data_IF_001469696844
#
_entry.id   IF_001469696844
#
_cell.length_a   1.000
_cell.length_b   1.000
_cell.length_c   1.000
_cell.angle_alpha   90.00
_cell.angle_beta   90.00
_cell.angle_gamma   90.00
#
_symmetry.space_group_name_H-M   'P 1'
#
loop_
_entity.id
_entity.type
_entity.pdbx_description
1 polymer ?
#
# COMPACT_ATOMS: atom_id res chain seq x y z
N UNK A 1 -42.85 10.29 -21.54
CA UNK A 1 -41.66 10.54 -22.92
C UNK A 1 -40.70 11.15 -22.72
N UNK A 2 -40.31 12.15 -21.55
CA UNK A 2 -39.21 12.92 -21.80
C UNK A 2 -37.77 12.15 -21.34
N UNK A 3 -37.82 10.99 -20.65
CA UNK A 3 -36.69 10.36 -20.36
C UNK A 3 -35.69 9.50 -21.90
N UNK A 4 -36.60 8.69 -22.83
CA UNK A 4 -35.94 8.89 -23.94
C UNK A 4 -35.47 9.86 -24.59
N UNK A 5 -35.77 10.70 -24.66
CA UNK A 5 -35.35 11.78 -25.44
C UNK A 5 -33.92 12.20 -24.39
N UNK A 6 -33.56 12.62 -23.06
CA UNK A 6 -32.72 12.47 -22.34
C UNK A 6 -31.38 11.68 -23.03
N UNK A 7 -32.11 10.28 -22.64
CA UNK A 7 -30.94 9.12 -23.07
C UNK A 7 -29.91 9.17 -24.27
N UNK A 8 -31.26 9.89 -25.42
CA UNK A 8 -30.54 9.63 -27.22
C UNK A 8 -30.25 11.08 -27.24
N UNK A 9 -30.21 12.09 -26.75
CA UNK A 9 -29.19 13.43 -26.53
C UNK A 9 -27.65 13.06 -25.24
N UNK A 10 -28.15 12.44 -24.62
CA UNK A 10 -26.83 11.48 -23.92
C UNK A 10 -25.78 11.03 -24.97
N UNK A 11 -26.52 10.03 -25.32
CA UNK A 11 -26.12 8.88 -26.56
C UNK A 11 -25.39 9.74 -27.72
N UNK A 12 -25.77 10.59 -28.24
CA UNK A 12 -25.41 11.65 -29.14
C UNK A 12 -23.98 12.11 -28.76
N UNK A 13 -24.06 13.15 -27.71
CA UNK A 13 -23.05 13.85 -27.00
C UNK A 13 -21.70 13.23 -26.81
N UNK A 14 -22.00 12.02 -26.58
CA UNK A 14 -20.50 10.93 -26.01
C UNK A 14 -19.93 10.18 -27.16
N UNK A 15 -20.07 11.03 -28.19
CA UNK A 15 -19.62 9.28 -29.50
C UNK A 15 -18.25 9.62 -30.07
N UNK A 16 -17.08 10.77 -29.68
CA UNK A 16 -15.66 11.03 -29.58
C UNK A 16 -15.32 9.98 -28.57
N UNK A 17 -14.28 9.84 -29.03
CA UNK A 17 -13.49 9.02 -28.17
C UNK A 17 -12.77 10.21 -27.20
N UNK A 18 -12.15 11.27 -27.69
CA UNK A 18 -11.28 11.74 -26.92
C UNK A 18 -12.15 12.90 -26.14
N UNK A 19 -13.68 13.46 -26.34
CA UNK A 19 -14.60 13.64 -25.30
C UNK A 19 -14.29 13.12 -24.07
N UNK A 20 -14.52 11.90 -24.17
CA UNK A 20 -14.64 10.74 -22.66
C UNK A 20 -13.65 10.44 -22.27
N UNK A 21 -12.45 10.51 -22.61
CA UNK A 21 -10.97 10.85 -22.75
C UNK A 21 -10.86 11.96 -21.20
N UNK A 22 -11.05 13.11 -22.26
CA UNK A 22 -11.16 14.57 -21.28
C UNK A 22 -12.30 14.31 -19.84
N UNK A 23 -13.46 14.00 -20.37
CA UNK A 23 -14.03 14.21 -19.09
C UNK A 23 -13.74 13.19 -17.76
N UNK A 24 -13.43 11.84 -18.29
CA UNK A 24 -13.18 11.33 -17.23
C UNK A 24 -11.47 11.93 -16.57
N UNK A 25 -10.69 12.06 -17.41
CA UNK A 25 -9.11 12.77 -16.82
C UNK A 25 -10.14 14.12 -16.16
N UNK A 26 -10.52 14.46 -16.05
CA UNK A 26 -10.87 16.09 -15.73
C UNK A 26 -11.53 15.61 -14.56
N UNK A 27 -12.70 14.76 -14.57
CA UNK A 27 -13.10 14.37 -13.12
C UNK A 27 -12.17 13.46 -11.93
N UNK A 28 -11.49 12.72 -12.52
CA UNK A 28 -10.69 12.17 -12.08
C UNK A 28 -9.48 12.91 -10.97
N UNK A 29 -8.89 14.18 -12.05
CA UNK A 29 -8.35 15.26 -11.50
C UNK A 29 -8.93 16.62 -10.20
N UNK A 30 -9.64 16.57 -10.90
CA UNK A 30 -10.86 17.40 -10.08
C UNK A 30 -11.26 16.42 -8.41
N UNK A 31 -11.00 14.84 -8.58
CA UNK A 31 -11.20 13.67 -7.40
C UNK A 31 -12.53 14.00 -7.09
N UNK A 32 -13.69 14.21 -8.07
CA UNK A 32 -14.96 14.73 -7.67
C UNK A 32 -15.04 12.91 -7.83
N UNK A 33 -15.93 12.02 -6.91
CA UNK A 33 -16.06 10.65 -7.04
C UNK A 33 -17.59 10.41 -7.17
N UNK A 34 -18.16 11.46 -6.79
CA UNK A 34 -19.54 11.26 -7.45
C UNK A 34 -19.72 11.62 -8.44
N UNK A 35 -19.65 12.30 -9.19
CA UNK A 35 -19.77 12.53 -10.39
C UNK A 35 -19.01 11.10 -11.62
N UNK A 36 -18.39 10.70 -10.76
CA UNK A 36 -17.46 9.42 -11.86
C UNK A 36 -18.26 8.47 -11.30
N UNK A 37 -18.91 8.36 -9.91
CA UNK A 37 -20.40 7.12 -10.08
C UNK A 37 -21.25 7.25 -11.00
N UNK A 38 -21.78 8.17 -11.26
CA UNK A 38 -23.22 8.69 -11.74
C UNK A 38 -22.64 8.12 -13.36
N UNK A 39 -21.18 8.48 -13.84
CA UNK A 39 -21.09 7.88 -15.14
C UNK A 39 -20.89 6.69 -15.22
N UNK A 40 -20.58 6.11 -14.32
CA UNK A 40 -20.39 4.79 -14.83
C UNK A 40 -21.27 3.50 -14.14
N UNK A 41 -22.81 4.50 -13.75
CA UNK A 41 -23.93 3.49 -13.74
C UNK A 41 -24.47 2.52 -14.65
N UNK A 42 -24.43 2.04 -14.11
CA UNK A 42 -25.23 0.39 -15.30
C UNK A 42 -25.86 0.65 -16.60
N UNK A 43 -27.07 1.67 -16.48
CA UNK A 43 -27.91 2.05 -17.33
C UNK A 43 -27.39 2.90 -17.98
N UNK A 44 -26.29 2.90 -18.28
CA UNK A 44 -25.65 4.00 -19.59
C UNK A 44 -24.11 2.64 -19.78
N UNK A 45 -23.72 1.44 -19.43
CA UNK A 45 -23.34 0.72 -19.39
C UNK A 45 -23.56 -0.23 -20.65
N UNK A 46 -22.91 -0.35 -21.48
CA UNK A 46 -21.87 -0.95 -22.89
C UNK A 46 -20.94 -0.21 -23.47
N UNK A 47 -20.71 1.00 -23.61
CA UNK A 47 -19.92 2.00 -24.61
C UNK A 47 -18.69 1.42 -23.32
N UNK A 48 -18.76 2.24 -21.67
CA UNK A 48 -17.62 2.35 -21.08
C UNK A 48 -17.22 1.60 -20.43
N UNK A 49 -17.09 -0.08 -20.37
CA UNK A 49 -17.36 -1.64 -20.05
C UNK A 49 -15.78 -1.91 -21.44
N UNK A 50 -16.69 -1.97 -22.44
CA UNK A 50 -15.96 -1.85 -23.62
C UNK A 50 -14.54 -1.07 -24.02
N UNK A 51 -14.84 -0.02 -23.36
CA UNK A 51 -14.20 1.57 -23.29
C UNK A 51 -12.59 1.52 -22.52
N UNK A 52 -13.32 0.56 -21.15
CA UNK A 52 -12.11 0.63 -20.11
C UNK A 52 -10.79 -0.79 -20.52
N UNK A 53 -10.85 -1.08 -21.53
CA UNK A 53 -9.43 -1.81 -21.58
C UNK A 53 -9.05 -0.99 -23.12
N UNK A 54 -9.12 -0.16 -23.12
CA UNK A 54 -8.42 0.55 -24.25
C UNK A 54 -7.91 2.20 -23.88
N UNK A 55 -8.60 2.60 -23.00
CA UNK A 55 -7.78 4.06 -22.35
C UNK A 55 -7.30 4.08 -20.85
N UNK A 56 -6.20 4.59 -20.58
CA UNK A 56 -6.21 4.77 -19.21
C UNK A 56 -6.55 5.56 -18.59
N UNK A 57 -6.87 6.74 -18.75
CA UNK A 57 -7.70 7.95 -17.96
C UNK A 57 -9.06 7.36 -17.98
N UNK A 58 -9.58 6.02 -18.73
CA UNK A 58 -10.98 5.84 -18.50
C UNK A 58 -10.74 4.74 -17.58
N UNK A 59 -9.85 4.10 -17.67
CA UNK A 59 -9.76 3.06 -16.46
C UNK A 59 -8.83 3.55 -15.35
N UNK A 60 -7.95 4.63 -14.91
CA UNK A 60 -7.76 5.42 -13.40
C UNK A 60 -8.84 5.98 -13.15
N UNK A 61 -10.01 7.05 -14.29
CA UNK A 61 -11.65 7.18 -13.60
C UNK A 61 -12.33 5.77 -12.70
N UNK A 62 -12.48 4.66 -13.41
CA UNK A 62 -13.20 3.83 -12.77
C UNK A 62 -12.76 3.39 -12.09
N UNK A 63 -11.42 3.09 -11.50
CA UNK A 63 -10.69 2.58 -10.38
C UNK A 63 -11.24 3.44 -9.26
N UNK A 64 -10.79 4.91 -9.47
CA UNK A 64 -11.56 5.55 -8.24
C UNK A 64 -12.98 5.88 -7.96
N UNK A 65 -13.52 5.60 -8.77
CA UNK A 65 -15.07 5.01 -8.95
C UNK A 65 -15.56 4.24 -7.81
N UNK A 66 -14.93 3.21 -8.06
CA UNK A 66 -14.27 1.75 -7.31
C UNK A 66 -14.22 1.72 -6.01
N UNK A 67 -12.94 2.72 -5.29
CA UNK A 67 -12.68 3.09 -4.48
C UNK A 67 -13.48 4.31 -3.92
N UNK A 68 -14.47 5.13 -4.31
CA UNK A 68 -15.49 6.25 -3.71
C UNK A 68 -16.39 4.88 -3.42
N UNK A 69 -17.00 4.30 -4.24
CA UNK A 69 -17.62 3.41 -4.11
C UNK A 69 -17.76 1.94 -2.89
N UNK A 70 -16.69 2.14 -2.29
CA UNK A 70 -16.45 1.14 -1.46
C UNK A 70 -16.24 -0.16 -1.98
N UNK A 71 -16.42 -0.01 -3.09
CA UNK A 71 -16.11 -1.55 -3.70
C UNK A 71 -14.38 -2.12 -3.63
N UNK A 72 -14.12 -2.17 -2.64
CA UNK A 72 -12.69 -2.67 -2.91
C UNK A 72 -12.01 -4.14 -3.42
N UNK A 73 -13.00 -5.11 -3.72
CA UNK A 73 -12.58 -6.31 -4.33
C UNK A 73 -12.26 -6.18 -5.64
N UNK A 74 -13.78 -5.62 -6.12
CA UNK A 74 -13.32 -5.29 -7.72
C UNK A 74 -12.87 -4.10 -7.99
N UNK A 75 -11.98 -3.26 -7.33
CA UNK A 75 -10.75 -2.11 -7.21
C UNK A 75 -9.51 -3.17 -7.52
N UNK A 76 -9.19 -4.17 -6.29
CA UNK A 76 -7.98 -5.00 -6.61
C UNK A 76 -8.58 -6.08 -7.85
N UNK A 77 -9.23 -6.73 -8.02
CA UNK A 77 -9.31 -7.19 -9.20
C UNK A 77 -9.07 -6.87 -10.45
N UNK A 78 -9.95 -5.31 -10.78
CA UNK A 78 -9.53 -4.30 -12.01
C UNK A 78 -7.83 -3.98 -11.80
N UNK A 79 -7.16 -3.86 -10.70
CA UNK A 79 -6.00 -3.62 -11.10
C UNK A 79 -5.09 -4.36 -11.29
N UNK A 80 -5.38 -6.08 -10.73
CA UNK A 80 -4.52 -7.22 -11.22
C UNK A 80 -4.78 -7.63 -12.71
N UNK A 81 -6.11 -7.47 -12.78
CA UNK A 81 -6.37 -7.89 -14.08
C UNK A 81 -5.81 -7.30 -15.36
N UNK A 82 -5.67 -5.54 -15.30
CA UNK A 82 -5.50 -4.64 -16.53
C UNK A 82 -3.92 -4.69 -16.24
N UNK A 83 -3.36 -3.84 -17.89
CA UNK A 83 -2.51 -3.61 -17.54
C UNK A 83 -2.05 -1.88 -17.62
N UNK A 84 -0.74 -1.39 -16.75
CA UNK A 84 -0.84 -0.02 -16.98
C UNK A 84 0.23 0.35 -17.42
N UNK A 85 0.48 1.82 -18.10
CA UNK A 85 1.37 2.57 -18.01
C UNK A 85 2.08 3.16 -17.06
N UNK A 86 3.94 2.53 -17.16
CA UNK A 86 4.74 2.81 -16.06
C UNK A 86 4.32 4.48 -15.00
N UNK A 87 4.56 5.64 -15.94
CA UNK A 87 3.86 6.62 -15.63
C UNK A 87 2.63 6.53 -14.46
N UNK A 88 1.91 5.98 -14.34
CA UNK A 88 0.77 6.23 -13.78
C UNK A 88 0.78 5.40 -12.39
N UNK A 89 2.13 4.48 -12.71
CA UNK A 89 2.33 3.19 -11.30
C UNK A 89 2.51 4.08 -9.99
N UNK A 90 2.99 4.87 -9.87
CA UNK A 90 3.09 5.68 -8.11
C UNK A 90 1.74 6.39 -7.95
N UNK A 91 0.91 6.76 -8.72
CA UNK A 91 -0.20 7.13 -8.87
C UNK A 91 -1.29 6.10 -8.04
N UNK A 92 -1.12 4.72 -8.47
CA UNK A 92 -1.91 3.50 -8.69
C UNK A 92 -1.68 2.66 -7.21
N UNK A 93 -0.39 2.31 -6.85
CA UNK A 93 -0.01 2.31 -5.85
C UNK A 93 -0.31 3.01 -4.41
N UNK A 94 -0.18 4.43 -4.70
CA UNK A 94 -0.85 5.57 -3.62
C UNK A 94 -2.41 4.91 -3.77
N UNK A 95 -3.34 4.76 -4.56
CA UNK A 95 -4.71 3.92 -4.40
C UNK A 95 -4.98 3.13 -3.86
N UNK A 96 -3.63 1.66 -4.58
CA UNK A 96 -3.84 0.55 -4.05
C UNK A 96 -3.89 0.49 -2.37
N UNK A 97 -3.25 1.22 -2.01
CA UNK A 97 -2.89 1.38 -0.11
C UNK A 97 -4.00 2.11 0.69
N UNK A 98 -4.01 3.41 -0.14
CA UNK A 98 -5.74 4.27 0.37
C UNK A 98 -6.72 3.24 0.78
N UNK A 99 -6.77 2.25 -0.78
CA UNK A 99 -7.86 1.25 -0.49
C UNK A 99 -8.06 0.11 0.27
N UNK A 100 -6.63 -0.32 0.79
CA UNK A 100 -6.12 -1.25 1.60
C UNK A 100 -6.51 -0.58 3.37
N UNK A 101 -6.09 0.62 3.20
CA UNK A 101 -6.07 1.01 4.15
C UNK A 101 -7.66 1.24 4.69
N UNK A 102 -8.17 1.66 3.95
CA UNK A 102 -9.50 2.11 4.15
C UNK A 102 -10.61 0.41 4.17
N UNK A 103 -10.27 -0.22 3.57
CA UNK A 103 -10.77 -1.08 4.01
C UNK A 103 -10.41 -1.92 5.27
N UNK A 104 -9.48 -1.73 5.64
CA UNK A 104 -9.02 -2.11 6.67
C UNK A 104 -9.87 -1.27 8.26
N UNK A 105 -9.64 -0.15 7.75
CA UNK A 105 -10.34 0.71 8.38
C UNK A 105 -11.77 0.61 8.54
N UNK A 106 -12.33 0.42 7.78
CA UNK A 106 -14.12 0.18 7.59
C UNK A 106 -14.40 -1.54 8.49
N UNK A 107 -13.51 -2.34 8.15
CA UNK A 107 -13.76 -3.57 9.17
C UNK A 107 -13.33 -3.63 10.91
N UNK A 108 -12.50 -2.31 11.07
CA UNK A 108 -12.37 -2.58 12.46
C UNK A 108 -12.65 -0.93 13.35
N UNK A 109 -13.27 -0.25 12.55
CA UNK A 109 -13.64 1.45 12.93
C UNK A 109 -12.80 2.26 13.60
N UNK A 110 -12.02 2.03 13.09
CA UNK A 110 -10.28 2.70 13.56
C UNK A 110 -9.46 3.43 12.96
N UNK A 111 -9.22 4.50 12.48
CA UNK A 111 -8.08 4.71 11.94
C UNK A 111 -6.66 3.87 12.02
N UNK A 112 -5.94 3.68 11.05
CA UNK A 112 -5.06 3.01 11.23
C UNK A 112 -3.37 4.26 11.59
N UNK A 113 -2.65 3.15 12.76
CA UNK A 113 -1.32 4.09 13.07
C UNK A 113 -0.70 3.73 12.37
N UNK A 114 0.50 4.37 12.21
CA UNK A 114 1.64 4.46 11.09
C UNK A 114 2.43 2.87 11.18
N UNK A 115 2.50 2.23 12.39
CA UNK A 115 2.99 0.81 12.31
C UNK A 115 1.71 -0.20 11.84
N UNK A 116 0.67 -0.08 11.47
CA UNK A 116 -0.24 -0.80 11.05
C UNK A 116 -0.41 -0.29 9.53
N UNK A 117 -0.31 0.65 8.95
CA UNK A 117 -0.06 1.06 7.58
C UNK A 117 1.03 0.14 6.78
N UNK A 118 1.88 0.19 7.78
CA UNK A 118 3.39 -0.10 7.20
C UNK A 118 2.87 -2.03 7.44
N UNK A 119 2.09 -2.88 8.54
CA UNK A 119 1.98 -3.83 8.32
C UNK A 119 0.81 -4.35 7.25
N UNK A 120 0.54 -3.63 6.67
CA UNK A 120 -0.66 -3.78 5.81
C UNK A 120 0.25 -3.73 4.58
N UNK A 121 1.01 -2.58 4.37
CA UNK A 121 2.00 -2.61 3.12
C UNK A 121 2.93 -4.05 2.79
N UNK A 122 3.72 -4.27 3.78
CA UNK A 122 4.01 -5.70 3.76
C UNK A 122 3.08 -6.63 3.51
N UNK A 123 1.92 -6.51 4.06
CA UNK A 123 0.93 -8.25 3.51
C UNK A 123 0.94 -8.23 2.16
N UNK A 124 0.47 -6.93 1.87
CA UNK A 124 -0.80 -6.57 0.68
C UNK A 124 0.61 -5.69 -0.58
N UNK A 125 1.13 -6.46 -0.72
CA UNK A 125 2.22 -5.53 -2.30
C UNK A 125 1.71 -5.74 -2.92
N UNK A 126 1.86 -3.97 -3.29
CA UNK A 126 0.95 -4.07 -5.29
C UNK A 126 0.99 -5.36 -6.28
N UNK A 127 0.16 -5.62 -7.15
CA UNK A 127 0.58 -6.35 -8.03
C UNK A 127 1.55 -6.21 -9.24
N UNK A 128 2.15 -6.66 -10.23
CA UNK A 128 2.85 -6.66 -10.98
C UNK A 128 2.27 -5.65 -11.98
N UNK A 129 0.83 -5.84 -12.51
CA UNK A 129 0.52 -4.51 -13.14
C UNK A 129 0.61 -3.58 -12.77
N UNK A 130 1.54 -2.94 -11.76
CA UNK A 130 1.23 -1.57 -11.26
C UNK A 130 2.35 -1.71 -10.63
N UNK A 131 3.67 -2.41 -10.16
CA UNK A 131 4.79 -2.54 -9.92
C UNK A 131 6.17 -3.16 -10.98
N UNK A 132 7.37 -2.94 -11.32
CA UNK A 132 8.36 -3.58 -11.97
C UNK A 132 8.68 -4.76 -11.06
N UNK A 133 8.60 -5.59 -10.10
CA UNK A 133 8.99 -6.09 -9.46
C UNK A 133 10.68 -5.61 -8.61
N UNK A 134 10.52 -3.80 -8.99
CA UNK A 134 11.87 -3.61 -7.78
C UNK A 134 11.48 -3.77 -6.25
N UNK A 135 11.62 -4.05 -5.67
CA UNK A 135 11.86 -4.72 -4.37
C UNK A 135 13.08 -3.34 -3.80
N UNK A 136 12.18 -2.57 -2.85
CA UNK A 136 12.69 -1.65 -1.87
C UNK A 136 12.95 -2.26 -0.71
N UNK A 137 14.46 -2.73 -1.20
CA UNK A 137 15.49 -4.07 -0.49
C UNK A 137 15.85 -2.84 0.48
N UNK A 138 14.85 -3.24 2.00
CA UNK A 138 14.81 -2.31 3.37
C UNK A 138 15.91 -2.91 3.83
N UNK A 139 16.47 -4.03 3.71
CA UNK A 139 17.77 -4.85 3.78
C UNK A 139 19.08 -4.53 3.37
N UNK A 140 19.65 -3.40 4.60
CA UNK A 140 20.75 -3.75 4.44
C UNK A 140 21.58 -4.42 3.59
N UNK A 141 23.10 -3.77 2.29
CA UNK A 141 23.43 -4.65 1.90
C UNK A 141 24.33 -5.81 2.44
N UNK A 142 24.91 -7.58 2.10
CA UNK A 142 25.23 -8.34 3.40
C UNK A 142 26.07 -7.70 3.91
N UNK A 143 27.65 -6.93 3.22
CA UNK A 143 28.36 -6.36 3.92
C UNK A 143 27.82 -5.31 5.13
N UNK A 144 27.30 -4.49 5.19
CA UNK A 144 26.83 -3.69 6.09
C UNK A 144 26.59 -4.25 7.02
N UNK A 145 25.37 -5.22 7.23
CA UNK A 145 25.25 -6.26 8.19
C UNK A 145 25.83 -7.19 8.55
N UNK A 146 27.22 -7.51 7.74
CA UNK A 146 28.34 -7.46 8.50
C UNK A 146 28.90 -6.87 9.49
N UNK A 147 29.18 -5.55 8.89
CA UNK A 147 30.08 -4.35 9.97
C UNK A 147 29.04 -4.25 11.14
N UNK A 148 27.50 -4.14 10.66
CA UNK A 148 26.57 -3.59 12.25
C UNK A 148 26.88 -4.82 12.77
N UNK A 149 26.90 -6.36 12.71
CA UNK A 149 26.80 -7.30 13.79
C UNK A 149 28.11 -7.02 14.38
N UNK A 150 29.41 -6.91 14.03
CA UNK A 150 30.62 -6.73 13.99
C UNK A 150 30.91 -5.45 15.36
N UNK A 151 30.30 -4.83 14.91
CA UNK A 151 30.00 -3.22 15.73
C UNK A 151 29.11 -3.54 16.76
N UNK A 152 28.14 -4.32 17.13
CA UNK A 152 26.99 -5.02 17.61
C UNK A 152 27.91 -5.79 19.04
N UNK A 153 28.55 -6.35 18.44
CA UNK A 153 29.57 -7.54 19.30
C UNK A 153 30.30 -6.77 20.37
N UNK A 154 31.38 -5.76 20.01
CA UNK A 154 31.61 -5.02 20.70
C UNK A 154 31.06 -3.73 21.03
N UNK A 155 29.65 -3.62 20.75
CA UNK A 155 29.58 -2.18 21.53
C UNK A 155 27.80 -2.17 21.11
N UNK A 156 26.85 -2.53 22.33
CA UNK A 156 25.58 -2.63 22.08
C UNK A 156 24.92 -0.77 22.08
N UNK A 157 25.61 0.11 22.34
CA UNK A 157 25.52 1.58 22.36
C UNK A 157 26.46 2.63 21.69
N UNK A 158 26.19 2.14 20.27
CA UNK A 158 27.25 3.20 19.56
C UNK A 158 27.33 4.56 19.94
N UNK A 159 28.40 5.73 20.03
CA UNK A 159 28.68 6.66 20.26
C UNK A 159 28.36 7.10 18.65
N UNK A 160 28.11 8.93 18.37
CA UNK A 160 28.08 9.80 17.64
C UNK A 160 29.31 9.34 16.49
N UNK A 161 30.16 9.28 17.21
CA UNK A 161 31.82 8.57 16.34
C UNK A 161 31.51 7.22 15.72
N UNK A 162 31.21 6.67 16.52
CA UNK A 162 30.98 4.78 16.28
C UNK A 162 30.29 4.71 15.04
N UNK A 163 28.56 5.47 15.20
CA UNK A 163 27.81 5.57 14.36
C UNK A 163 28.28 6.44 12.72
N UNK A 164 29.53 7.32 13.08
CA UNK A 164 30.22 7.94 11.71
C UNK A 164 30.56 7.52 11.44
N UNK A 165 31.85 6.29 11.98
CA UNK A 165 32.80 5.48 11.13
C UNK A 165 31.56 4.23 10.52
N UNK A 166 31.02 4.01 11.23
CA UNK A 166 29.99 2.54 10.49
C UNK A 166 29.29 3.22 9.22
N UNK A 167 28.67 4.37 9.02
CA UNK A 167 28.35 5.27 7.51
C UNK A 167 29.26 5.49 7.06
N UNK A 168 30.04 5.52 7.09
CA UNK A 168 31.51 5.76 6.42
C UNK A 168 32.10 4.31 5.95
N UNK A 169 32.25 3.37 5.99
CA UNK A 169 32.39 1.92 5.97
C UNK A 169 30.91 1.31 5.01
N UNK A 170 29.57 1.31 5.72
CA UNK A 170 28.50 1.21 4.53
C UNK A 170 27.64 1.50 4.17
N UNK A 171 28.25 2.82 3.86
CA UNK A 171 27.29 3.62 3.07
C UNK A 171 26.20 3.92 3.64
N UNK A 172 25.43 3.89 4.69
CA UNK A 172 24.17 4.01 5.72
C UNK A 172 24.40 5.15 5.98
N UNK A 173 22.79 5.84 6.09
CA UNK A 173 22.41 7.15 6.86
C UNK A 173 22.86 6.78 8.46
N UNK A 174 23.08 7.68 9.24
CA UNK A 174 23.18 8.11 10.33
C UNK A 174 21.84 7.40 11.13
N UNK A 175 20.63 7.79 10.83
CA UNK A 175 19.12 7.31 11.03
C UNK A 175 19.03 5.87 11.26
N UNK A 176 19.72 5.49 9.90
CA UNK A 176 19.45 3.79 9.55
C UNK A 176 20.59 3.11 10.25
N UNK A 177 21.49 3.35 11.10
CA UNK A 177 22.54 2.83 12.07
C UNK A 177 21.69 3.19 13.40
N UNK A 178 21.29 3.97 13.65
CA UNK A 178 20.76 4.53 15.09
C UNK A 178 19.45 3.20 15.43
N UNK A 179 18.51 3.37 13.95
CA UNK A 179 17.51 2.52 13.94
C UNK A 179 17.73 1.11 14.12
N UNK A 180 19.29 0.85 13.15
CA UNK A 180 19.24 -0.99 13.67
C UNK A 180 19.61 -1.51 14.89
N UNK A 181 20.48 -0.18 15.54
CA UNK A 181 21.19 -0.68 17.15
C UNK A 181 19.66 -0.90 17.91
N UNK A 182 18.73 -0.03 17.65
CA UNK A 182 17.39 0.32 18.76
C UNK A 182 17.17 -1.03 18.72
N UNK A 183 16.45 -1.74 16.91
CA UNK A 183 15.95 -2.80 16.82
C UNK A 183 16.24 -4.28 17.29
N UNK A 184 17.65 -4.07 17.18
CA UNK A 184 18.90 -5.31 17.72
C UNK A 184 18.29 -5.09 18.95
N UNK A 185 18.81 -4.94 19.71
CA UNK A 185 18.55 -4.72 21.74
C UNK A 185 16.78 -4.76 21.49
N UNK A 186 15.98 -5.01 20.82
CA UNK A 186 14.82 -4.76 20.97
C UNK A 186 14.33 -6.17 21.18
N UNK A 187 14.85 -6.80 19.99
CA UNK A 187 14.99 -8.13 19.42
C UNK A 187 15.53 -9.32 20.81
N UNK A 188 16.63 -8.48 20.86
CA UNK A 188 17.52 -9.27 22.23
C UNK A 188 16.65 -9.41 23.88
N UNK A 189 16.03 -8.42 24.24
CA UNK A 189 15.25 -8.35 24.94
C UNK A 189 14.06 -8.86 24.79
N UNK A 190 13.49 -9.54 23.56
CA UNK A 190 12.19 -9.60 23.55
C UNK A 190 12.65 -11.42 23.35
N UNK A 191 13.45 -11.65 23.18
CA UNK A 191 14.43 -13.08 22.94
C UNK A 191 14.50 -13.67 24.67
N UNK A 192 15.18 -12.36 25.79
CA UNK A 192 15.37 -12.93 27.02
C UNK A 192 14.12 -13.41 27.58
N UNK A 193 12.85 -12.59 27.20
CA UNK A 193 11.75 -13.05 28.13
C UNK A 193 11.35 -14.37 28.11
N UNK A 194 11.56 -15.04 26.65
CA UNK A 194 11.07 -16.15 26.50
C UNK A 194 11.71 -17.29 27.39
N UNK A 195 12.87 -17.34 27.80
CA UNK A 195 13.99 -18.31 28.30
C UNK A 195 13.73 -17.95 29.80
N UNK A 196 12.52 -17.39 30.54
CA UNK A 196 12.60 -17.82 32.00
C UNK A 196 11.81 -19.23 31.96
N UNK A 197 12.38 -20.62 32.48
CA UNK A 197 11.63 -21.83 33.13
C UNK A 197 11.18 -21.15 33.74
N UNK A 198 9.48 -21.81 33.47
CA UNK A 198 8.86 -21.55 34.62
C UNK A 198 9.30 -22.24 36.22
N UNK A 199 9.40 -21.57 37.16
CA UNK A 199 9.81 -21.29 38.58
C UNK A 199 9.15 -22.52 38.35
N UNK A 200 9.95 -23.96 38.63
CA UNK A 200 9.11 -25.60 39.19
C UNK A 200 8.44 -24.87 40.90
N UNK A 201 7.10 -24.85 41.03
CA UNK A 201 6.55 -24.69 41.58
C UNK A 201 7.03 -26.62 42.26
N UNK A 202 7.98 -26.12 43.46
CA UNK A 202 7.88 -27.28 44.78
C UNK A 202 6.47 -27.38 45.31
N UNK A 203 5.57 -28.49 44.88
CA UNK A 203 4.54 -28.49 45.98
C UNK A 203 4.99 -29.90 46.48
N UNK A 204 5.53 -30.18 47.65
CA UNK A 204 5.99 -30.85 49.21
C UNK A 204 4.37 -31.03 49.86
N UNK A 205 3.59 -32.13 49.75
CA UNK A 205 3.31 -32.45 50.61
C UNK A 205 1.74 -32.12 51.30
N UNK A 206 0.98 -32.63 51.33
CA UNK A 206 0.33 -33.84 52.12
C UNK A 206 -1.05 -34.11 52.57
N UNK A 207 -1.43 -35.11 52.78
CA UNK A 207 -2.71 -35.53 52.77
C UNK A 207 -3.67 -36.50 51.80
N UNK A 208 -3.80 -37.52 51.44
CA UNK A 208 -4.37 -38.48 52.08
C UNK A 208 -2.85 -40.16 52.43
#
# INVERSE_FOLDING_TARGET
SQSAAVSRIFTKIFNCHFQIDCICEALYQARDGDKLVELFRPDIQNIMFYRCRYSSSILRAYLYTLFHSRRFDELFQAITTNTFEPRYFEELQDLWYKARYAENEQRRQKELGAVEKYRLRKKHPPPRSIWDGQETIYSFKENARKVLRQFYKRNKYPTLEDKKEIARITDLQIVQISNWFKNRRQRDKSSSDRFSPPAQLHFDTLLI
#
